data_IF_592562356640
#
_entry.id   IF_592562356640
#
_cell.length_a   1.000
_cell.length_b   1.000
_cell.length_c   1.000
_cell.angle_alpha   90.00
_cell.angle_beta   90.00
_cell.angle_gamma   90.00
#
_symmetry.space_group_name_H-M   'P 1'
#
loop_
_entity.id
_entity.type
_entity.pdbx_description
1 polymer ?
#
# COMPACT_ATOMS: atom_id res chain seq x y z
N UNK A 1 1.91 -29.71 -5.63
CA UNK A 1 1.65 -28.42 -4.38
C UNK A 1 2.08 -26.90 -5.26
N UNK A 2 1.09 -26.34 -5.34
CA UNK A 2 1.52 -24.70 -5.60
C UNK A 2 2.61 -24.33 -4.83
N UNK A 3 3.18 -23.10 -4.29
CA UNK A 3 3.64 -22.89 -3.29
C UNK A 3 2.75 -21.87 -3.04
N UNK A 4 2.28 -21.35 -2.56
CA UNK A 4 2.06 -19.71 -1.81
C UNK A 4 2.53 -18.62 -2.28
N UNK A 5 2.78 -17.72 -3.13
CA UNK A 5 3.12 -16.48 -2.82
C UNK A 5 3.40 -15.35 -1.65
N UNK A 6 4.55 -15.34 -1.15
CA UNK A 6 4.22 -14.50 0.12
C UNK A 6 4.42 -12.59 -0.62
N UNK A 7 3.35 -12.05 0.42
CA UNK A 7 3.57 -10.14 0.17
C UNK A 7 3.42 -9.89 1.67
N UNK A 8 4.20 -8.31 1.73
CA UNK A 8 4.39 -8.16 2.41
C UNK A 8 4.32 -6.33 2.61
N UNK A 9 3.81 -5.73 3.40
CA UNK A 9 3.81 -4.17 3.24
C UNK A 9 4.07 -3.61 4.66
N UNK A 10 4.99 -2.67 4.36
CA UNK A 10 5.69 -1.87 5.58
C UNK A 10 6.13 -0.19 5.16
N UNK A 11 4.90 0.70 5.98
CA UNK A 11 5.25 1.97 6.45
C UNK A 11 6.69 1.87 7.04
N UNK A 12 7.84 2.31 6.74
CA UNK A 12 9.11 2.32 6.87
C UNK A 12 9.72 3.83 7.50
N UNK A 13 8.94 4.78 7.25
CA UNK A 13 9.18 6.23 7.99
C UNK A 13 10.27 6.64 7.72
N UNK A 14 10.71 6.47 6.73
CA UNK A 14 12.66 6.23 6.48
C UNK A 14 13.83 5.29 7.04
N UNK A 15 13.25 4.48 8.08
CA UNK A 15 13.85 3.27 8.35
C UNK A 15 14.16 2.37 7.24
N UNK A 16 15.23 1.95 6.57
CA UNK A 16 15.56 1.04 5.67
C UNK A 16 15.88 -0.68 6.60
N UNK A 17 15.78 -1.00 8.05
CA UNK A 17 16.31 -1.74 8.30
C UNK A 17 15.90 -2.76 7.72
N UNK A 18 17.25 -3.82 7.93
CA UNK A 18 17.06 -5.31 6.85
C UNK A 18 15.83 -5.90 7.31
N UNK A 19 14.57 -5.90 6.46
CA UNK A 19 13.34 -6.83 6.14
C UNK A 19 14.07 -8.54 6.08
N UNK A 20 14.19 -9.28 7.51
CA UNK A 20 14.55 -10.77 7.28
C UNK A 20 13.89 -11.32 6.31
N UNK A 21 14.97 -12.08 5.43
CA UNK A 21 14.55 -12.40 4.42
C UNK A 21 13.99 -13.69 3.76
N UNK A 22 13.46 -14.33 4.40
CA UNK A 22 13.26 -15.51 4.24
C UNK A 22 11.92 -15.97 3.82
N UNK A 23 11.96 -15.87 2.43
CA UNK A 23 11.04 -16.17 1.58
C UNK A 23 10.20 -15.65 1.10
N UNK A 24 10.30 -13.99 0.93
CA UNK A 24 9.08 -13.06 0.45
C UNK A 24 9.45 -13.16 -0.53
N UNK A 25 8.30 -12.91 -1.18
CA UNK A 25 7.83 -12.79 -2.64
C UNK A 25 7.68 -11.47 -3.14
N UNK A 26 7.27 -10.63 -2.55
CA UNK A 26 6.44 -9.27 -2.75
C UNK A 26 7.13 -7.98 -1.59
N UNK A 27 7.27 -7.02 -1.51
CA UNK A 27 7.36 -6.87 -0.54
C UNK A 27 7.03 -4.71 -0.89
N UNK A 28 5.96 -4.40 -0.12
CA UNK A 28 5.78 -2.76 -0.35
C UNK A 28 6.01 -1.93 0.88
N UNK A 29 7.15 -1.14 0.31
CA UNK A 29 7.40 -0.08 1.03
C UNK A 29 7.02 0.90 1.06
N UNK A 30 6.34 2.54 1.87
CA UNK A 30 5.77 3.59 2.15
C UNK A 30 6.63 4.29 2.99
N UNK A 31 6.55 5.78 2.89
CA UNK A 31 7.10 6.87 3.36
C UNK A 31 8.62 6.27 3.35
N UNK A 32 9.19 5.96 2.04
CA UNK A 32 11.08 4.90 2.21
C UNK A 32 11.74 6.86 2.63
N UNK A 33 11.44 7.98 2.39
CA UNK A 33 12.10 9.07 2.60
C UNK A 33 13.12 9.16 1.36
N UNK A 34 13.46 8.21 0.96
CA UNK A 34 14.13 8.00 0.03
C UNK A 34 14.46 8.99 -1.20
N UNK A 35 15.58 9.50 -1.84
CA UNK A 35 15.72 10.14 -3.31
C UNK A 35 16.12 8.90 -4.88
N UNK A 36 15.64 9.53 -5.69
CA UNK A 36 15.32 8.46 -6.60
C UNK A 36 16.92 7.12 -6.63
N UNK A 37 18.04 8.15 -6.53
CA UNK A 37 19.47 6.84 -6.55
C UNK A 37 19.87 6.61 -5.33
N UNK A 38 18.80 7.09 -3.89
CA UNK A 38 18.84 6.04 -2.59
C UNK A 38 18.30 4.90 -2.93
N UNK A 39 17.04 4.84 -3.29
CA UNK A 39 16.10 3.78 -4.20
C UNK A 39 16.94 2.86 -5.06
N UNK A 40 17.47 3.17 -6.01
CA UNK A 40 18.55 2.42 -6.69
C UNK A 40 19.50 1.47 -5.79
N UNK A 41 19.86 2.04 -5.06
CA UNK A 41 20.59 1.62 -4.03
C UNK A 41 20.40 0.46 -3.16
N UNK A 42 19.22 0.13 -3.06
CA UNK A 42 18.12 -0.84 -2.19
C UNK A 42 17.97 -2.24 -3.18
N UNK A 43 18.50 -2.22 -4.25
CA UNK A 43 18.73 -3.28 -5.24
C UNK A 43 19.66 -4.27 -4.39
N UNK A 44 20.82 -3.87 -3.54
CA UNK A 44 21.88 -4.31 -3.06
C UNK A 44 21.15 -5.28 -2.18
N UNK A 45 20.31 -5.16 -1.51
CA UNK A 45 19.27 -5.88 -0.43
C UNK A 45 18.74 -7.48 -0.95
N UNK A 46 19.24 -7.91 -1.94
CA UNK A 46 18.83 -9.18 -2.54
C UNK A 46 17.67 -9.11 -3.63
N UNK A 47 16.87 -8.28 -3.34
CA UNK A 47 15.49 -8.22 -4.59
C UNK A 47 16.20 -7.95 -5.75
N UNK A 48 15.92 -8.83 -6.78
CA UNK A 48 16.04 -8.73 -8.12
C UNK A 48 15.42 -7.53 -9.34
N UNK A 49 14.33 -7.86 -8.47
CA UNK A 49 13.20 -6.57 -9.04
C UNK A 49 13.45 -4.87 -7.80
N UNK A 50 13.48 -3.83 -7.94
CA UNK A 50 12.95 -2.88 -7.68
C UNK A 50 12.09 -1.58 -8.53
N UNK A 51 11.11 -1.22 -8.37
CA UNK A 51 10.11 -0.53 -8.78
C UNK A 51 9.85 0.26 -7.88
N UNK A 52 9.95 1.85 -7.79
CA UNK A 52 9.92 2.29 -6.60
C UNK A 52 9.61 4.45 -7.78
N UNK A 53 8.93 4.93 -6.71
CA UNK A 53 8.55 6.82 -6.53
C UNK A 53 9.03 7.28 -5.80
N UNK A 54 9.77 7.99 -6.31
CA UNK A 54 10.40 9.46 -4.85
C UNK A 54 9.71 10.54 -5.35
N UNK A 55 9.74 11.29 -4.39
CA UNK A 55 9.44 12.97 -4.02
C UNK A 55 10.11 13.73 -4.57
N UNK A 56 10.14 14.26 -5.90
CA UNK A 56 11.01 14.91 -6.32
C UNK A 56 12.45 15.98 -5.44
N UNK A 57 11.99 16.59 -4.46
CA UNK A 57 12.55 17.19 -3.64
C UNK A 57 12.55 17.27 -2.27
N UNK A 58 13.65 17.02 -1.47
CA UNK A 58 13.42 16.52 0.17
C UNK A 58 13.29 14.85 0.38
N UNK A 59 13.26 14.74 1.76
CA UNK A 59 13.52 13.23 2.01
C UNK A 59 11.83 13.17 3.00
N UNK A 60 11.23 13.37 1.65
CA UNK A 60 9.01 13.09 2.32
C UNK A 60 8.50 12.01 1.05
N UNK A 61 8.31 11.20 1.75
CA UNK A 61 7.49 10.56 1.33
C UNK A 61 7.69 9.22 0.31
N UNK A 62 6.92 8.82 -0.59
CA UNK A 62 8.31 7.90 -1.23
C UNK A 62 7.44 6.52 -1.30
N UNK A 63 7.60 5.77 -2.13
CA UNK A 63 6.72 4.25 -2.52
C UNK A 63 7.95 3.43 -3.16
N UNK A 64 8.15 2.01 -2.87
CA UNK A 64 9.24 1.37 -3.53
C UNK A 64 8.09 -0.18 -3.59
N UNK A 65 8.40 -1.10 -4.48
CA UNK A 65 8.34 -2.44 -4.80
C UNK A 65 9.13 -3.41 -4.99
N UNK A 66 9.11 -4.17 -4.05
CA UNK A 66 10.11 -5.32 -4.25
C UNK A 66 9.43 -6.59 -5.09
N UNK A 67 10.48 -7.28 -5.54
CA UNK A 67 9.64 -7.98 -6.09
C UNK A 67 10.81 -9.44 -6.49
N UNK A 68 10.88 -10.89 -6.64
CA UNK A 68 12.30 -11.96 -6.49
C UNK A 68 12.02 -12.05 -8.29
N UNK A 69 10.72 -12.24 -8.66
CA UNK A 69 10.48 -12.74 -9.85
C UNK A 69 10.22 -11.45 -10.46
N UNK A 70 10.53 -11.52 -12.52
CA UNK A 70 10.54 -10.95 -13.48
C UNK A 70 8.97 -10.45 -13.28
N UNK A 71 8.60 -8.78 -13.50
CA UNK A 71 7.97 -8.07 -14.11
C UNK A 71 8.30 -7.34 -15.33
N UNK A 72 7.18 -7.49 -16.11
CA UNK A 72 8.14 -6.47 -17.23
C UNK A 72 7.68 -5.44 -17.86
N UNK A 73 6.82 -4.76 -16.69
CA UNK A 73 6.13 -3.02 -16.80
C UNK A 73 6.01 -2.04 -15.96
N UNK A 74 6.23 -0.82 -15.71
CA UNK A 74 6.40 -0.43 -14.22
C UNK A 74 5.43 1.13 -14.89
N UNK A 75 4.47 1.71 -13.84
CA UNK A 75 3.94 3.00 -13.94
C UNK A 75 4.37 3.15 -12.31
N UNK A 76 4.63 4.52 -12.87
CA UNK A 76 4.96 5.32 -11.53
C UNK A 76 4.96 7.01 -10.98
N UNK A 77 4.07 7.51 -10.40
CA UNK A 77 3.55 9.07 -9.36
C UNK A 77 5.25 9.39 -9.99
N UNK A 78 5.10 10.98 -10.13
CA UNK A 78 6.25 11.81 -9.44
C UNK A 78 6.39 12.53 -8.40
N UNK A 79 5.50 11.96 -7.87
CA UNK A 79 5.20 12.51 -6.23
C UNK A 79 5.40 11.95 -5.06
N UNK A 80 6.28 10.47 -5.54
CA UNK A 80 6.17 9.17 -4.08
C UNK A 80 5.27 8.94 -4.06
N UNK A 81 4.12 8.67 -3.97
CA UNK A 81 2.64 8.39 -3.81
C UNK A 81 2.12 7.25 -4.17
N UNK A 82 2.68 6.43 -5.64
CA UNK A 82 2.12 5.11 -5.99
C UNK A 82 3.40 4.30 -6.73
N UNK A 83 3.20 3.66 -7.12
CA UNK A 83 3.84 2.53 -8.17
C UNK A 83 3.10 1.30 -8.44
N UNK A 84 2.59 1.16 -9.49
CA UNK A 84 2.11 0.20 -10.27
C UNK A 84 2.88 -0.83 -11.49
N UNK A 85 2.98 -2.33 -11.72
CA UNK A 85 3.73 -2.77 -11.83
C UNK A 85 2.91 -4.04 -11.95
N UNK A 86 3.03 -4.50 -13.60
CA UNK A 86 2.18 -5.23 -14.35
C UNK A 86 3.39 -6.47 -15.31
N UNK A 87 2.81 -7.73 -14.89
CA UNK A 87 3.47 -8.69 -15.65
C UNK A 87 2.99 -10.60 -15.16
N UNK A 88 3.38 -11.39 -14.99
CA UNK A 88 3.05 -12.73 -14.44
C UNK A 88 3.53 -13.02 -13.15
N UNK A 89 2.78 -13.93 -12.34
CA UNK A 89 3.50 -14.71 -11.67
C UNK A 89 2.43 -16.11 -11.69
N UNK A 90 3.55 -17.13 -12.03
CA UNK A 90 3.45 -18.73 -12.48
C UNK A 90 2.53 -18.72 -13.50
N UNK A 91 2.27 -17.96 -14.62
CA UNK A 91 1.60 -17.54 -15.62
C UNK A 91 0.56 -17.30 -15.50
N UNK A 92 -0.22 -16.32 -14.34
CA UNK A 92 -1.18 -15.60 -14.55
C UNK A 92 -0.84 -13.85 -14.87
N UNK A 93 -1.37 -13.27 -14.98
CA UNK A 93 -1.42 -11.78 -15.22
C UNK A 93 -1.57 -11.38 -14.13
N UNK A 94 -0.80 -10.65 -13.12
CA UNK A 94 -1.31 -9.77 -12.02
C UNK A 94 -0.45 -8.17 -12.23
N UNK A 95 -1.06 -7.06 -11.29
CA UNK A 95 -1.38 -6.03 -11.48
C UNK A 95 -0.74 -5.95 -9.68
N UNK A 96 0.41 -5.20 -9.41
CA UNK A 96 0.86 -5.25 -8.05
C UNK A 96 0.84 -3.54 -8.21
N UNK A 97 -0.22 -2.68 -7.32
CA UNK A 97 -0.13 -1.75 -6.87
C UNK A 97 0.48 -1.15 -5.24
N UNK A 98 1.65 -0.39 -5.23
CA UNK A 98 1.54 0.02 -3.94
C UNK A 98 1.00 2.12 -3.78
N UNK A 99 0.13 2.00 -3.08
CA UNK A 99 -0.61 3.51 -2.62
C UNK A 99 0.44 4.27 -1.47
N UNK A 100 0.53 5.07 -1.12
CA UNK A 100 0.85 6.22 -0.12
C UNK A 100 -0.30 7.17 -0.12
N UNK A 101 -0.98 7.28 0.32
CA UNK A 101 -1.83 8.43 0.25
C UNK A 101 -1.24 8.80 1.94
N UNK A 102 -1.02 10.34 1.70
CA UNK A 102 -0.54 11.43 2.97
C UNK A 102 -1.28 11.35 4.22
N UNK A 103 -1.49 12.14 5.24
CA UNK A 103 -2.51 12.39 5.59
C UNK A 103 -3.67 13.66 5.06
N UNK A 104 -4.68 13.82 5.33
CA UNK A 104 -5.33 14.84 4.72
C UNK A 104 -5.35 14.78 3.09
N UNK A 105 -5.48 13.37 2.76
CA UNK A 105 -5.72 13.13 1.03
C UNK A 105 -7.50 13.00 0.85
N UNK A 106 -7.69 13.89 -0.02
CA UNK A 106 -9.22 14.35 -0.36
C UNK A 106 -9.83 13.05 -1.22
N UNK A 107 -11.22 13.12 -1.83
CA UNK A 107 -11.76 12.02 -2.53
C UNK A 107 -11.30 12.23 -3.88
N UNK A 108 -10.74 12.99 -4.37
CA UNK A 108 -10.37 13.14 -5.88
C UNK A 108 -9.49 12.72 -5.74
N UNK A 109 -7.94 12.26 -5.00
CA UNK A 109 -6.87 11.58 -4.94
C UNK A 109 -7.52 10.10 -4.78
N UNK A 110 -8.78 9.82 -4.12
CA UNK A 110 -8.78 8.42 -4.10
C UNK A 110 -9.73 7.88 -5.79
N UNK A 111 -10.18 8.89 -6.07
CA UNK A 111 -11.12 9.13 -7.17
C UNK A 111 -9.76 8.37 -8.32
N UNK A 112 -8.46 9.60 -8.31
CA UNK A 112 -7.41 9.20 -9.24
C UNK A 112 -6.78 7.63 -9.17
N UNK A 113 -6.78 7.03 -7.94
CA UNK A 113 -6.45 5.72 -7.37
C UNK A 113 -7.20 5.00 -8.39
N UNK A 114 -8.74 4.88 -7.92
CA UNK A 114 -9.45 3.90 -8.08
C UNK A 114 -9.63 4.42 -9.87
N UNK A 115 -9.56 5.28 -10.72
CA UNK A 115 -9.55 5.09 -12.15
C UNK A 115 -8.67 4.72 -12.92
N UNK A 116 -7.01 4.75 -11.56
CA UNK A 116 -6.06 3.57 -12.41
C UNK A 116 -5.59 2.80 -12.19
N UNK A 117 -6.45 1.97 -11.06
CA UNK A 117 -6.75 0.58 -10.85
C UNK A 117 -7.62 -0.02 -12.24
N UNK A 118 -8.48 0.51 -12.52
CA UNK A 118 -9.90 0.52 -13.72
C UNK A 118 -9.19 0.11 -14.69
N UNK A 119 -8.63 1.23 -14.96
CA UNK A 119 -7.93 1.77 -16.63
C UNK A 119 -6.54 0.61 -16.70
N UNK A 120 -5.76 0.35 -15.46
CA UNK A 120 -4.59 -0.26 -16.00
C UNK A 120 -4.23 -1.38 -14.85
N UNK A 121 -5.32 -2.18 -14.65
CA UNK A 121 -5.02 -3.09 -14.07
C UNK A 121 -5.17 -4.08 -15.67
N UNK A 122 -4.21 -5.37 -15.66
CA UNK A 122 -4.28 -6.47 -16.09
C UNK A 122 -4.05 -7.42 -15.33
N UNK A 123 -5.18 -8.69 -15.40
CA UNK A 123 -5.55 -9.60 -14.82
C UNK A 123 -6.13 -9.72 -13.08
N UNK A 124 -5.26 -10.44 -12.36
CA UNK A 124 -5.47 -10.15 -10.83
C UNK A 124 -4.84 -8.56 -10.18
N UNK A 125 -5.41 -7.94 -9.38
CA UNK A 125 -4.95 -6.86 -8.77
C UNK A 125 -4.81 -6.97 -7.01
N UNK A 126 -3.20 -7.26 -6.58
CA UNK A 126 -3.02 -6.47 -5.92
C UNK A 126 -2.56 -5.17 -5.32
N UNK A 127 -3.50 -4.69 -4.39
CA UNK A 127 -2.63 -3.62 -4.31
C UNK A 127 -2.79 -3.45 -2.33
N UNK A 128 -2.18 -2.29 -2.06
CA UNK A 128 -1.35 -2.12 -0.29
C UNK A 128 -0.56 -0.82 -0.33
N UNK A 129 -1.08 -0.84 1.23
CA UNK A 129 -0.03 0.14 1.38
C UNK A 129 -0.40 1.64 2.59
N UNK A 130 -0.34 2.29 2.84
CA UNK A 130 -1.01 3.10 3.84
C UNK A 130 -1.79 4.04 3.35
N UNK A 131 -2.77 4.09 3.85
CA UNK A 131 -4.14 4.90 3.13
C UNK A 131 -4.60 6.00 3.74
N UNK A 132 -4.12 6.25 5.04
CA UNK A 132 -4.23 7.30 6.01
C UNK A 132 -5.54 7.63 6.32
N UNK A 133 -6.58 5.93 5.87
CA UNK A 133 -8.01 6.39 6.57
C UNK A 133 -8.51 4.96 6.99
N UNK A 134 -9.84 5.48 7.90
CA UNK A 134 -10.08 4.25 8.87
C UNK A 134 -11.72 4.19 8.33
N UNK A 135 -11.60 2.69 7.08
CA UNK A 135 -13.03 2.57 6.55
C UNK A 135 -14.01 2.03 7.73
N UNK A 136 -13.83 1.46 9.06
CA UNK A 136 -14.27 0.96 9.90
C UNK A 136 -13.92 1.69 11.69
N UNK A 137 -13.91 3.18 11.59
CA UNK A 137 -13.83 3.57 12.63
C UNK A 137 -13.56 3.10 13.85
N UNK A 138 -14.33 2.62 14.49
CA UNK A 138 -15.64 2.15 15.35
C UNK A 138 -14.12 0.38 15.56
N UNK A 139 -13.79 -0.21 14.54
CA UNK A 139 -12.84 -1.28 14.65
C UNK A 139 -11.22 -0.83 14.47
N UNK A 140 -10.91 0.50 13.29
CA UNK A 140 -9.73 0.36 13.31
C UNK A 140 -8.91 1.44 14.52
N UNK A 141 -10.13 1.92 15.28
CA UNK A 141 -9.54 3.02 15.98
C UNK A 141 -9.56 1.95 17.63
N UNK A 142 -8.69 2.34 18.06
CA UNK A 142 -8.54 2.42 19.86
C UNK A 142 -9.50 3.32 20.27
N UNK A 143 -9.67 4.50 20.41
CA UNK A 143 -10.95 5.38 20.41
C UNK A 143 -12.15 4.86 19.74
N UNK A 144 -12.88 4.59 20.39
CA UNK A 144 -14.29 4.36 19.97
C UNK A 144 -15.14 5.88 19.48
N UNK A 145 -15.22 7.12 19.52
CA UNK A 145 -15.41 8.34 19.40
C UNK A 145 -15.16 8.11 17.67
N UNK A 146 -16.25 7.50 16.79
CA UNK A 146 -15.67 8.24 15.36
C UNK A 146 -16.44 9.45 15.31
N UNK A 147 -15.51 10.74 15.15
CA UNK A 147 -15.85 12.03 14.94
C UNK A 147 -16.93 11.98 13.61
N UNK A 148 -17.61 12.46 13.78
CA UNK A 148 -19.43 12.16 12.80
C UNK A 148 -18.81 13.26 11.65
N UNK A 149 -17.93 14.39 11.87
CA UNK A 149 -17.97 14.94 10.87
C UNK A 149 -17.24 14.16 9.56
N UNK A 150 -16.60 13.47 9.07
CA UNK A 150 -15.68 13.13 8.38
C UNK A 150 -16.50 12.05 7.17
N UNK A 151 -17.06 12.83 6.42
CA UNK A 151 -17.62 11.59 5.34
C UNK A 151 -16.94 11.15 4.40
N UNK A 152 -15.48 11.54 4.39
CA UNK A 152 -14.54 10.64 3.47
C UNK A 152 -14.34 9.66 3.39
N UNK A 153 -14.37 9.00 4.67
CA UNK A 153 -14.06 7.57 5.20
C UNK A 153 -15.27 6.45 4.10
N UNK A 154 -16.45 7.27 4.89
CA UNK A 154 -17.46 6.35 3.79
C UNK A 154 -17.53 6.62 2.27
N UNK A 155 -17.39 7.54 1.82
CA UNK A 155 -17.12 7.88 0.53
C UNK A 155 -16.10 7.11 -0.10
N UNK A 156 -14.95 6.85 -0.13
CA UNK A 156 -13.65 6.03 0.35
C UNK A 156 -14.66 4.37 0.01
N UNK A 157 -14.89 3.98 1.25
CA UNK A 157 -15.25 2.92 1.41
C UNK A 157 -16.55 2.72 -0.02
N UNK A 158 -17.73 3.02 0.33
CA UNK A 158 -18.35 3.35 -1.03
C UNK A 158 -17.82 3.12 -2.58
N UNK A 159 -16.59 3.90 -2.89
CA UNK A 159 -15.47 3.88 -4.07
C UNK A 159 -14.98 2.06 -4.36
N UNK A 160 -14.58 1.68 -2.84
CA UNK A 160 -13.92 -0.02 -3.38
C UNK A 160 -15.19 -0.61 -3.41
N UNK A 161 -16.20 -0.59 -2.25
CA UNK A 161 -16.99 -1.23 -2.75
C UNK A 161 -17.86 -1.44 -4.69
N UNK A 162 -18.05 -0.60 -5.00
CA UNK A 162 -17.93 -0.24 -6.47
C UNK A 162 -17.17 -0.69 -7.46
N UNK A 163 -16.10 -0.98 -7.14
CA UNK A 163 -14.94 -1.82 -7.93
C UNK A 163 -14.53 -3.37 -7.19
N UNK A 164 -15.49 -3.68 -6.29
CA UNK A 164 -15.23 -5.09 -5.88
C UNK A 164 -13.69 -5.15 -5.03
N UNK A 165 -13.21 -4.20 -4.62
CA UNK A 165 -12.22 -4.11 -3.88
C UNK A 165 -12.11 -4.21 -2.26
N UNK A 166 -11.61 -5.34 -1.93
CA UNK A 166 -12.00 -6.27 -0.58
C UNK A 166 -10.61 -5.52 0.49
N UNK A 167 -10.93 -5.33 1.29
CA UNK A 167 -10.07 -5.53 2.73
C UNK A 167 -10.20 -6.44 3.03
N UNK A 168 -8.58 -7.52 2.56
CA UNK A 168 -8.44 -8.95 3.25
C UNK A 168 -8.27 -9.18 4.44
N UNK A 169 -8.02 -8.59 5.26
CA UNK A 169 -7.23 -7.92 6.90
C UNK A 169 -9.11 -8.05 7.30
N UNK A 170 -9.82 -7.17 7.11
CA UNK A 170 -11.14 -7.24 7.48
C UNK A 170 -12.24 -8.28 7.15
N UNK A 171 -11.88 -9.01 6.13
CA UNK A 171 -13.01 -10.68 5.84
C UNK A 171 -12.27 -11.15 6.04
N UNK A 172 -11.20 -11.87 6.44
CA UNK A 172 -10.76 -12.88 7.49
C UNK A 172 -10.86 -12.78 9.34
N UNK A 173 -11.11 -11.06 9.47
CA UNK A 173 -11.29 -11.02 10.44
C UNK A 173 -12.54 -9.71 11.21
N UNK A 174 -13.36 -9.96 10.47
CA UNK A 174 -14.17 -9.08 10.50
C UNK A 174 -14.42 -8.03 11.91
N UNK A 175 -14.72 -8.57 13.11
CA UNK A 175 -14.54 -8.08 14.28
C UNK A 175 -13.56 -7.49 14.94
N UNK A 176 -12.69 -8.38 14.53
CA UNK A 176 -11.04 -7.98 15.02
C UNK A 176 -10.89 -6.89 15.79
N UNK A 177 -9.99 -6.33 16.83
CA UNK A 177 -9.49 -5.09 16.90
C UNK A 177 -7.74 -5.08 17.08
N UNK A 178 -6.94 -4.97 15.77
CA UNK A 178 -5.66 -4.98 15.78
C UNK A 178 -5.28 -3.98 14.72
N UNK A 179 -4.01 -2.91 15.50
CA UNK A 179 -3.87 -1.97 14.90
C UNK A 179 -2.32 -2.05 14.35
N UNK A 180 -1.81 -1.23 13.27
CA UNK A 180 -1.15 -1.05 12.70
C UNK A 180 0.16 0.41 12.91
N UNK A 181 -0.62 1.68 13.40
CA UNK A 181 0.21 2.48 14.36
C UNK A 181 -0.10 3.30 15.38
N UNK A 182 0.76 3.92 16.09
CA UNK A 182 0.32 4.48 17.44
C UNK A 182 0.43 6.14 17.05
N UNK A 183 -0.54 6.64 17.88
CA UNK A 183 0.28 8.42 17.48
C UNK A 183 0.24 8.75 18.89
N UNK A 184 1.35 8.84 19.54
CA UNK A 184 1.73 9.26 19.96
C UNK A 184 1.44 10.57 21.05
N UNK A 185 0.97 11.62 20.14
CA UNK A 185 0.55 12.97 20.75
C UNK A 185 -1.06 12.66 20.80
N UNK A 186 -1.87 11.87 21.09
CA UNK A 186 -3.21 11.84 20.08
C UNK A 186 -3.43 10.18 21.32
N UNK A 187 -2.37 9.56 21.75
CA UNK A 187 -2.43 8.02 22.49
C UNK A 187 -3.46 7.46 22.05
N UNK A 188 -3.09 7.29 20.17
CA UNK A 188 -4.21 6.63 19.79
C UNK A 188 -3.67 5.36 19.00
N UNK A 189 -4.05 3.99 18.80
CA UNK A 189 -4.23 3.04 18.03
C UNK A 189 -4.86 3.18 17.15
N UNK A 190 -4.03 3.35 16.01
CA UNK A 190 -5.15 2.75 14.29
C UNK A 190 -4.61 1.93 13.06
N UNK A 191 -5.30 1.46 12.67
CA UNK A 191 -5.14 0.73 11.43
C UNK A 191 -5.15 1.29 10.84
N UNK A 192 -4.29 1.66 9.66
CA UNK A 192 -4.18 2.56 8.19
C UNK A 192 -3.41 1.99 7.63
N UNK A 193 -2.46 0.66 7.77
CA UNK A 193 -2.37 0.30 6.90
C UNK A 193 -2.94 -0.65 6.12
N UNK A 194 -3.32 -0.78 4.88
CA UNK A 194 -4.55 -1.97 3.62
C UNK A 194 -3.56 -2.78 2.91
N UNK A 195 -3.69 -3.94 3.14
CA UNK A 195 -3.32 -5.02 2.03
C UNK A 195 -4.88 -5.88 1.52
N UNK A 196 -4.81 -5.28 0.49
CA UNK A 196 -6.22 -5.20 -0.50
C UNK A 196 -5.98 -6.28 -1.87
N UNK A 197 -6.65 -7.28 -2.11
CA UNK A 197 -7.03 -7.93 -3.00
C UNK A 197 -7.98 -7.86 -4.06
N UNK A 198 -7.60 -7.95 -4.80
CA UNK A 198 -8.73 -7.63 -5.96
C UNK A 198 -8.42 -9.19 -7.07
#
# INVERSE_FOLDING_TARGET
MSRGVRFVSFNVNGRTNPIKRNRIEVVYLQETHLNSDEHKKLRRMGFTNLFSSSYKSGRRRGVAIFISKNLNFEMKDKEGRFVLVQGSIDGNLVTLMNVYAPPGSDLDFFKKIINMMLTQTQGFLICGGDLNIRPRPELDSSNRKVPESNTLYKKVTMLFQKVDLIDIWRELFPTRRDYSHYSAPHSLYTRIDFHNFC
#
